data_IF_406580569777
#
_entry.id   IF_406580569777
#
_cell.length_a   1.000
_cell.length_b   1.000
_cell.length_c   1.000
_cell.angle_alpha   90.00
_cell.angle_beta   90.00
_cell.angle_gamma   90.00
#
_symmetry.space_group_name_H-M   'P 1'
#
loop_
_entity.id
_entity.type
_entity.pdbx_description
1 polymer ?
#
# COMPACT_ATOMS: atom_id res chain seq x y z
N UNK A 1 8.56 13.10 5.22
CA UNK A 1 8.15 12.73 4.69
C UNK A 1 7.42 11.67 4.94
N UNK A 2 5.51 11.59 4.26
CA UNK A 2 4.39 11.30 4.71
C UNK A 2 4.44 9.78 4.16
N UNK A 3 5.20 9.09 5.35
CA UNK A 3 5.02 7.89 5.46
C UNK A 3 3.83 7.04 5.74
N UNK A 4 2.28 6.98 4.50
CA UNK A 4 1.12 6.73 5.18
C UNK A 4 0.61 6.93 6.44
N UNK A 5 -0.66 6.32 6.69
CA UNK A 5 -1.37 6.59 8.19
C UNK A 5 -1.14 4.70 8.56
N UNK A 6 -0.51 4.66 9.68
CA UNK A 6 -0.59 3.48 10.44
C UNK A 6 -2.11 2.72 10.24
N UNK A 7 -2.32 1.60 9.90
CA UNK A 7 -3.64 0.98 9.79
C UNK A 7 -3.51 -0.15 11.30
N UNK A 8 -2.22 -0.70 11.13
CA UNK A 8 -1.97 -2.26 12.06
C UNK A 8 -0.48 -2.30 11.70
N UNK A 9 -0.06 -3.29 12.97
CA UNK A 9 1.38 -4.30 12.98
C UNK A 9 0.99 -5.48 12.51
N UNK A 10 1.91 -6.36 11.54
CA UNK A 10 1.66 -7.68 11.46
C UNK A 10 2.68 -8.03 11.92
N UNK A 11 3.02 -9.63 12.25
CA UNK A 11 3.60 -10.49 12.57
C UNK A 11 3.96 -11.37 11.33
N UNK A 12 4.98 -11.04 10.34
CA UNK A 12 5.35 -12.32 9.28
C UNK A 12 6.90 -11.87 8.83
N UNK A 13 7.30 -12.98 8.06
CA UNK A 13 8.22 -13.37 7.20
C UNK A 13 8.59 -11.92 6.10
N UNK A 14 9.56 -11.15 6.79
CA UNK A 14 9.39 -10.17 5.62
C UNK A 14 10.49 -10.13 4.70
N UNK A 15 9.99 -10.12 3.62
CA UNK A 15 10.86 -10.42 2.08
C UNK A 15 11.82 -9.00 2.33
N UNK A 16 12.03 -8.03 2.59
CA UNK A 16 13.03 -6.97 2.42
C UNK A 16 14.16 -7.33 3.29
N UNK A 17 13.41 -7.70 4.91
CA UNK A 17 14.96 -7.78 5.54
C UNK A 17 15.34 -9.44 5.87
N UNK A 18 14.49 -10.60 5.43
CA UNK A 18 14.83 -11.60 5.61
C UNK A 18 14.46 -12.42 7.48
N UNK A 19 13.76 -11.35 7.86
CA UNK A 19 13.63 -12.19 9.42
C UNK A 19 12.07 -11.83 9.19
N UNK A 20 11.27 -12.54 10.38
CA UNK A 20 10.43 -12.34 10.68
C UNK A 20 10.03 -11.67 11.86
N UNK A 21 9.58 -10.52 11.62
CA UNK A 21 9.08 -9.77 12.68
C UNK A 21 7.93 -9.01 12.39
N UNK A 22 7.62 -7.74 13.39
CA UNK A 22 6.44 -7.28 13.31
C UNK A 22 6.71 -6.18 11.79
N UNK A 23 5.75 -6.30 10.99
CA UNK A 23 5.87 -5.17 9.94
C UNK A 23 4.55 -4.28 10.13
N UNK A 24 4.50 -2.70 9.12
CA UNK A 24 3.50 -1.87 9.73
C UNK A 24 2.65 -2.10 8.43
N UNK A 25 1.25 -2.21 8.23
CA UNK A 25 0.61 -2.24 7.86
C UNK A 25 -0.21 -0.44 7.42
N UNK A 26 0.27 0.15 6.34
CA UNK A 26 -0.11 1.27 5.90
C UNK A 26 -0.98 1.94 5.03
N UNK A 27 -1.54 3.22 5.15
CA UNK A 27 -2.22 3.13 3.79
C UNK A 27 -1.78 4.82 3.64
N UNK A 28 -2.08 4.94 2.17
CA UNK A 28 -2.02 6.45 1.53
C UNK A 28 -3.00 6.52 0.12
N UNK A 29 -3.35 7.90 0.18
CA UNK A 29 -3.84 8.30 -0.85
C UNK A 29 -3.24 8.74 -1.79
N UNK A 30 -3.42 7.75 -3.21
CA UNK A 30 -2.31 8.08 -4.03
C UNK A 30 -2.87 7.62 -5.44
N UNK A 31 -2.63 8.89 -6.72
CA UNK A 31 -3.20 8.67 -7.90
C UNK A 31 -2.23 8.04 -9.30
N UNK A 32 -2.96 7.01 -9.98
CA UNK A 32 -2.48 6.13 -11.06
C UNK A 32 -2.95 6.53 -12.02
N UNK A 33 -2.26 6.43 -13.53
CA UNK A 33 -2.84 6.91 -14.56
C UNK A 33 -3.09 5.29 -15.32
N UNK A 34 -4.44 5.06 -15.24
CA UNK A 34 -4.83 3.96 -15.57
C UNK A 34 -5.95 4.12 -17.13
N UNK A 35 -5.46 3.79 -17.98
CA UNK A 35 -5.80 3.91 -19.30
C UNK A 35 -5.85 5.27 -20.02
N UNK A 36 -5.44 6.20 -19.61
CA UNK A 36 -5.08 7.81 -19.98
C UNK A 36 -5.97 8.47 -18.93
N UNK A 37 -6.65 7.68 -17.78
CA UNK A 37 -7.44 8.48 -16.75
C UNK A 37 -7.33 8.56 -15.37
N UNK A 38 -6.53 10.12 -14.50
CA UNK A 38 -5.96 9.79 -13.59
C UNK A 38 -7.10 9.44 -12.90
N UNK A 39 -6.39 8.32 -11.82
CA UNK A 39 -7.55 7.84 -10.89
C UNK A 39 -6.90 7.82 -9.24
N UNK A 40 -7.25 8.84 -8.50
CA UNK A 40 -7.11 8.66 -6.88
C UNK A 40 -7.35 7.14 -6.61
N UNK A 41 -6.57 6.57 -5.40
CA UNK A 41 -7.00 5.79 -4.62
C UNK A 41 -6.42 5.57 -3.25
N UNK A 42 -6.83 4.87 -2.22
CA UNK A 42 -6.11 4.31 -1.32
C UNK A 42 -5.35 2.90 -1.29
N UNK A 43 -4.06 3.59 -1.64
CA UNK A 43 -3.11 2.49 -1.57
C UNK A 43 -3.10 1.93 -0.09
N UNK A 44 -3.12 0.22 0.11
CA UNK A 44 -2.23 -0.25 1.20
C UNK A 44 -1.04 -0.72 0.91
N UNK A 45 -0.03 -0.57 1.62
CA UNK A 45 1.60 -1.22 1.49
C UNK A 45 1.92 -1.50 2.58
N UNK A 46 3.28 -2.22 2.59
CA UNK A 46 3.47 -2.58 4.29
C UNK A 46 4.83 -1.86 4.35
N UNK A 47 5.43 -1.50 5.31
CA UNK A 47 6.54 -0.72 5.76
C UNK A 47 7.49 -1.77 6.86
N UNK A 48 8.73 -1.92 6.30
CA UNK A 48 9.64 -2.22 7.04
C UNK A 48 10.12 -1.55 7.80
N UNK A 49 10.82 -1.68 9.46
CA UNK A 49 11.75 -0.41 10.15
C UNK A 49 13.29 -1.12 9.61
N UNK A 50 13.15 -2.46 9.41
CA UNK A 50 14.78 -3.08 9.22
C UNK A 50 15.32 -3.08 8.01
N UNK A 51 14.61 -2.07 7.44
CA UNK A 51 14.77 -2.30 6.02
C UNK A 51 15.86 -1.03 5.43
N UNK A 52 16.43 -0.68 4.33
CA UNK A 52 17.02 0.40 4.20
C UNK A 52 16.08 1.44 3.93
N UNK A 53 16.50 2.68 4.36
CA UNK A 53 15.71 3.69 4.48
C UNK A 53 15.17 3.79 2.53
N UNK A 54 15.56 3.97 1.33
CA UNK A 54 14.83 4.22 0.33
C UNK A 54 14.12 2.49 0.08
N UNK A 55 14.58 1.37 0.55
CA UNK A 55 13.68 0.34 0.23
C UNK A 55 12.94 -0.36 1.11
N UNK A 56 12.15 0.06 2.49
CA UNK A 56 11.53 0.06 3.12
C UNK A 56 9.57 -0.30 3.17
N UNK A 57 9.58 0.12 1.54
CA UNK A 57 8.34 -0.01 1.92
C UNK A 57 7.71 -1.29 0.37
N UNK A 58 6.80 -2.19 0.40
CA UNK A 58 6.69 -3.38 -0.14
C UNK A 58 5.47 -4.02 -0.06
N UNK A 59 4.79 -4.37 -1.39
CA UNK A 59 3.07 -4.95 -1.81
C UNK A 59 2.94 -6.21 -1.45
N UNK A 60 2.30 -7.23 -1.07
CA UNK A 60 1.94 -8.73 -1.60
C UNK A 60 1.44 -8.85 -2.68
N UNK A 61 1.31 -9.82 -3.26
CA UNK A 61 0.51 -9.97 -4.66
C UNK A 61 -1.01 -9.94 -4.31
N UNK A 62 -1.34 -10.21 -2.77
CA UNK A 62 -2.97 -10.05 -2.58
C UNK A 62 -2.62 -8.55 -2.74
N UNK A 63 -1.96 -7.81 -2.24
CA UNK A 63 -2.65 -6.65 -1.44
C UNK A 63 -2.52 -5.51 -2.78
N UNK A 64 -1.33 -6.07 -3.75
CA UNK A 64 -1.71 -5.09 -4.82
C UNK A 64 -2.73 -5.30 -5.98
N UNK A 65 -3.09 -6.43 -5.76
CA UNK A 65 -4.52 -6.70 -6.79
C UNK A 65 -5.41 -6.45 -5.67
N UNK A 66 -5.82 -6.19 -4.57
CA UNK A 66 -6.98 -5.35 -3.65
C UNK A 66 -6.70 -3.61 -4.10
N UNK A 67 -5.28 -3.43 -4.24
CA UNK A 67 -5.05 -1.74 -4.44
C UNK A 67 -5.52 -1.59 -6.06
N UNK A 68 -5.06 -2.28 -7.14
CA UNK A 68 -5.59 -2.42 -8.33
C UNK A 68 -7.28 -2.70 -8.67
N UNK A 69 -7.79 -3.26 -7.75
CA UNK A 69 -9.33 -3.50 -7.75
C UNK A 69 -9.59 -2.64 -6.87
N UNK A 70 -9.54 -1.58 -6.13
CA UNK A 70 -9.65 -0.57 -5.22
C UNK A 70 -9.95 0.61 -6.06
N UNK A 71 -8.52 1.09 -7.27
CA UNK A 71 -8.32 1.87 -8.73
C UNK A 71 -9.14 1.89 -9.72
N UNK A 72 -9.75 0.22 -9.75
CA UNK A 72 -10.32 0.12 -10.94
C UNK A 72 -12.05 0.14 -10.28
N UNK A 73 -12.11 0.08 -9.34
CA UNK A 73 -13.75 -0.32 -9.16
C UNK A 73 -13.73 1.02 -8.07
N UNK A 74 -13.43 2.41 -8.39
CA UNK A 74 -13.67 3.91 -8.35
C UNK A 74 -14.88 4.31 -8.77
N UNK A 75 -16.08 3.39 -8.35
CA UNK A 75 -17.26 3.47 -8.63
C UNK A 75 -16.98 5.18 -8.00
N UNK A 76 -17.66 6.09 -8.95
CA UNK A 76 -18.24 7.62 -8.47
C UNK A 76 -18.61 7.16 -7.10
N UNK A 77 -18.25 8.21 -5.91
CA UNK A 77 -19.15 8.64 -4.99
C UNK A 77 -19.50 10.04 -5.85
N UNK A 78 -20.41 9.15 -6.39
CA UNK A 78 -22.54 9.88 -6.68
C UNK A 78 -22.17 10.30 -5.24
N UNK A 79 -21.81 11.66 -5.10
CA UNK A 79 -22.62 12.09 -3.88
C UNK A 79 -24.19 12.71 -4.41
N UNK A 80 -25.15 11.70 -3.98
CA UNK A 80 -26.78 12.23 -4.83
C UNK A 80 -26.98 13.28 -4.26
#
# INVERSE_FOLDING_TARGET
>A
METGTLLRKIHMDCPLCGKTHEVEERKRVTSIVLKGEEVTYEERFYFCANAKEDENEFETGSMTNENLLNARNKKFLKIS
#
